data_IF_867787661020
#
_entry.id   IF_867787661020
#
_cell.length_a   1.000
_cell.length_b   1.000
_cell.length_c   1.000
_cell.angle_alpha   90.00
_cell.angle_beta   90.00
_cell.angle_gamma   90.00
#
_symmetry.space_group_name_H-M   'P 1'
#
loop_
_entity.id
_entity.type
_entity.pdbx_description
1 polymer ?
#
# COMPACT_ATOMS: atom_id res chain seq x y z
N UNK A 1 -11.84 -11.35 -6.17
CA UNK A 1 -11.72 -12.10 -7.50
C UNK A 1 -12.91 -12.89 -7.77
N UNK A 2 -13.56 -13.83 -6.39
CA UNK A 2 -14.76 -14.84 -6.85
C UNK A 2 -15.97 -14.11 -6.66
N UNK A 3 -16.39 -12.77 -6.08
CA UNK A 3 -17.29 -12.27 -5.70
C UNK A 3 -17.92 -11.51 -6.73
N UNK A 4 -16.69 -11.21 -7.61
CA UNK A 4 -16.59 -10.14 -9.24
C UNK A 4 -17.03 -11.01 -10.11
N UNK A 5 -16.43 -12.39 -10.39
CA UNK A 5 -16.68 -13.51 -11.30
C UNK A 5 -18.26 -13.73 -11.54
N UNK A 6 -19.04 -14.11 -9.79
CA UNK A 6 -20.18 -14.19 -9.52
C UNK A 6 -20.88 -13.54 -10.29
N UNK A 7 -20.92 -11.64 -10.15
CA UNK A 7 -22.35 -10.81 -9.35
C UNK A 7 -21.90 -9.95 -11.30
N UNK A 8 -20.35 -10.30 -12.19
CA UNK A 8 -20.56 -10.01 -13.46
C UNK A 8 -21.07 -8.30 -13.47
N UNK A 9 -20.49 -7.12 -12.63
CA UNK A 9 -21.37 -5.88 -12.82
C UNK A 9 -20.89 -5.60 -14.22
N UNK A 10 -19.75 -5.86 -15.17
CA UNK A 10 -19.37 -5.27 -16.28
C UNK A 10 -20.47 -5.94 -17.30
N UNK A 11 -20.80 -5.65 -18.32
CA UNK A 11 -21.34 -5.76 -19.23
C UNK A 11 -20.44 -6.81 -20.18
N UNK A 12 -19.55 -7.16 -19.86
CA UNK A 12 -18.24 -8.57 -20.51
C UNK A 12 -17.81 -7.82 -22.19
N UNK A 13 -17.77 -6.33 -22.05
CA UNK A 13 -16.98 -5.71 -23.33
C UNK A 13 -15.50 -5.45 -22.50
N UNK A 14 -14.90 -6.00 -23.18
CA UNK A 14 -13.21 -5.54 -23.44
C UNK A 14 -12.53 -4.20 -24.15
N UNK A 15 -12.84 -3.11 -23.29
CA UNK A 15 -12.28 -1.71 -23.93
C UNK A 15 -10.66 -1.63 -24.05
N UNK A 16 -9.99 -2.34 -25.17
CA UNK A 16 -8.22 -2.84 -25.16
C UNK A 16 -7.74 -1.38 -25.53
N UNK A 17 -8.46 -0.55 -26.07
CA UNK A 17 -7.97 1.34 -26.25
C UNK A 17 -9.24 2.07 -26.16
N UNK A 18 -8.93 2.98 -25.23
CA UNK A 18 -9.90 3.81 -24.91
C UNK A 18 -9.42 5.24 -24.41
N UNK A 19 -10.02 6.57 -25.32
CA UNK A 19 -9.32 7.64 -25.25
C UNK A 19 -9.43 8.20 -23.22
N UNK A 20 -8.54 8.38 -22.90
CA UNK A 20 -8.15 8.80 -21.89
C UNK A 20 -7.79 10.45 -22.13
N UNK A 21 -7.74 10.96 -20.87
CA UNK A 21 -7.51 12.32 -20.74
C UNK A 21 -5.79 11.92 -19.88
N UNK A 22 -5.25 12.90 -20.20
CA UNK A 22 -3.28 12.77 -19.39
C UNK A 22 -3.70 12.49 -18.06
N UNK A 23 -4.82 13.13 -17.42
CA UNK A 23 -4.61 13.27 -15.80
C UNK A 23 -5.08 11.44 -15.78
N UNK A 24 -6.10 11.10 -16.58
CA UNK A 24 -6.45 9.74 -16.06
C UNK A 24 -5.51 8.46 -16.38
N UNK A 25 -4.53 9.07 -17.59
CA UNK A 25 -3.83 7.83 -17.26
C UNK A 25 -2.23 7.71 -16.95
N UNK A 26 -2.26 9.29 -16.30
CA UNK A 26 -1.28 9.43 -15.31
C UNK A 26 -1.43 8.57 -14.06
N UNK A 27 -2.41 9.44 -13.58
CA UNK A 27 -3.18 8.62 -12.59
C UNK A 27 -3.05 6.79 -12.16
N UNK A 28 -3.66 6.58 -13.66
CA UNK A 28 -3.32 4.53 -13.36
C UNK A 28 -2.34 4.11 -13.95
N UNK A 29 -1.28 4.82 -13.91
CA UNK A 29 0.33 4.67 -13.84
C UNK A 29 1.11 4.74 -12.43
N UNK A 30 0.59 5.92 -12.14
CA UNK A 30 0.72 6.08 -10.86
C UNK A 30 0.12 5.09 -9.71
N UNK A 31 -1.06 4.45 -9.66
CA UNK A 31 -1.50 4.00 -8.97
C UNK A 31 -0.92 2.12 -9.14
N UNK A 32 0.11 1.62 -10.27
CA UNK A 32 0.86 0.73 -10.70
C UNK A 32 1.88 0.67 -10.02
N UNK A 33 2.69 2.16 -9.97
CA UNK A 33 3.88 2.44 -9.52
C UNK A 33 3.49 2.42 -7.69
N UNK A 34 2.81 2.68 -7.24
CA UNK A 34 2.09 2.92 -6.06
C UNK A 34 1.73 1.32 -5.35
N UNK A 35 0.98 -0.03 -6.28
CA UNK A 35 0.81 -1.04 -5.50
C UNK A 35 2.82 -1.84 -5.63
N UNK A 36 3.49 -0.86 -6.25
CA UNK A 36 5.06 -1.80 -6.30
C UNK A 36 5.98 -1.08 -5.09
N UNK A 37 5.18 -0.05 -4.66
CA UNK A 37 6.15 0.64 -3.84
C UNK A 37 6.21 0.31 -2.13
N UNK A 38 6.98 -1.38 -1.95
CA UNK A 38 7.33 -1.97 -0.85
C UNK A 38 8.63 -1.65 -0.48
N UNK A 39 10.07 -1.02 -1.28
CA UNK A 39 11.28 -1.00 -0.98
C UNK A 39 12.11 -0.30 -0.02
N UNK A 40 11.13 0.51 0.97
CA UNK A 40 11.49 0.71 2.01
C UNK A 40 11.56 -0.25 2.79
N UNK A 41 10.98 -1.38 3.13
CA UNK A 41 11.38 -2.60 3.63
C UNK A 41 12.28 -3.27 3.57
N UNK A 42 13.04 -2.84 2.56
CA UNK A 42 14.19 -4.31 1.59
C UNK A 42 15.56 -4.22 3.06
N UNK A 43 15.30 -2.92 3.09
CA UNK A 43 17.21 -2.65 4.54
C UNK A 43 16.50 -3.70 5.33
N UNK A 44 15.79 -3.68 5.85
CA UNK A 44 14.88 -4.47 7.36
C UNK A 44 15.29 -5.62 6.77
N UNK A 45 14.64 -6.54 5.66
CA UNK A 45 14.82 -8.17 5.34
C UNK A 45 16.04 -8.28 5.39
N UNK A 46 16.85 -7.23 4.32
CA UNK A 46 18.34 -7.57 4.07
C UNK A 46 18.90 -7.79 5.27
N UNK A 47 18.87 -7.27 6.64
CA UNK A 47 19.39 -6.80 7.97
C UNK A 47 18.87 -8.19 8.59
N UNK A 48 18.16 -8.89 8.23
CA UNK A 48 17.37 -9.91 9.12
C UNK A 48 17.58 -11.50 8.58
N UNK A 49 18.22 -11.09 7.39
CA UNK A 49 18.75 -12.39 6.73
C UNK A 49 19.68 -13.20 7.25
N UNK A 50 19.87 -14.79 7.34
CA UNK A 50 20.37 -15.48 7.22
C UNK A 50 22.14 -15.41 6.84
N UNK A 51 21.53 -15.19 5.34
CA UNK A 51 22.35 -14.85 4.19
C UNK A 51 22.03 -13.93 3.40
N UNK A 52 22.98 -12.95 3.79
CA UNK A 52 22.34 -11.64 3.00
C UNK A 52 22.65 -11.25 1.53
N UNK A 53 23.94 -12.15 0.65
CA UNK A 53 23.65 -12.25 -0.42
C UNK A 53 23.18 -13.09 -1.20
N UNK A 54 21.86 -14.21 -1.00
CA UNK A 54 20.80 -14.78 -1.34
C UNK A 54 19.76 -13.40 -1.39
N UNK A 55 19.69 -12.18 -1.45
CA UNK A 55 18.39 -11.36 -1.29
C UNK A 55 18.48 -11.37 -2.51
N UNK A 56 19.03 -10.82 -3.67
CA UNK A 56 18.07 -10.81 -4.96
C UNK A 56 17.48 -12.31 -5.40
N UNK A 57 17.52 -13.18 -5.09
CA UNK A 57 16.93 -14.48 -5.45
C UNK A 57 15.81 -14.56 -4.94
N UNK A 58 15.82 -14.43 -3.70
CA UNK A 58 14.16 -13.54 -2.78
C UNK A 58 13.69 -12.56 -3.57
N UNK A 59 14.20 -11.41 -3.76
CA UNK A 59 13.43 -10.61 -4.42
C UNK A 59 13.01 -11.11 -5.90
N UNK A 60 13.87 -11.72 -7.00
CA UNK A 60 13.19 -12.32 -8.38
C UNK A 60 12.14 -13.05 -7.91
N UNK A 61 12.28 -13.49 -6.66
CA UNK A 61 10.89 -14.91 -6.58
C UNK A 61 9.56 -14.23 -5.81
N UNK A 62 9.58 -12.84 -5.23
CA UNK A 62 8.76 -12.20 -4.93
C UNK A 62 8.10 -11.26 -5.86
N UNK A 63 8.36 -10.82 -6.28
CA UNK A 63 8.64 -9.68 -7.63
C UNK A 63 7.81 -10.76 -8.98
N UNK A 64 8.46 -11.99 -9.12
CA UNK A 64 7.47 -12.71 -9.73
C UNK A 64 5.91 -13.12 -9.39
N UNK A 65 5.97 -13.62 -7.89
CA UNK A 65 4.65 -13.99 -7.57
C UNK A 65 3.80 -12.26 -7.43
N UNK A 66 4.29 -11.59 -7.39
CA UNK A 66 3.36 -10.02 -6.58
C UNK A 66 2.95 -9.75 -8.32
N UNK A 67 3.57 -9.82 -9.29
CA UNK A 67 3.45 -9.55 -10.97
C UNK A 67 2.27 -10.11 -11.44
N UNK A 68 2.68 -11.64 -11.09
CA UNK A 68 1.55 -12.48 -11.62
C UNK A 68 0.27 -12.00 -10.86
N UNK A 69 0.02 -12.56 -10.00
CA UNK A 69 -1.14 -12.15 -8.48
C UNK A 69 -1.76 -11.05 -9.28
N UNK A 70 -1.08 -9.81 -9.02
CA UNK A 70 -1.69 -8.66 -9.63
C UNK A 70 -2.01 -8.79 -10.80
N UNK A 71 -1.45 -9.48 -12.32
CA UNK A 71 -1.66 -9.46 -13.33
C UNK A 71 -2.88 -10.17 -13.71
N UNK A 72 -2.97 -11.73 -12.46
CA UNK A 72 -4.29 -12.27 -12.76
C UNK A 72 -5.89 -11.61 -12.03
N UNK A 73 -5.47 -10.75 -11.20
CA UNK A 73 -5.97 -10.18 -10.18
C UNK A 73 -7.04 -8.86 -11.07
N UNK A 74 -5.80 -8.23 -11.79
CA UNK A 74 -6.49 -7.24 -13.23
C UNK A 74 -7.24 -7.25 -13.99
N UNK A 75 -6.66 -9.10 -14.62
CA UNK A 75 -7.73 -9.19 -15.59
C UNK A 75 -9.27 -9.52 -15.20
N UNK A 76 -9.27 -10.24 -14.28
CA UNK A 76 -10.48 -11.14 -14.19
C UNK A 76 -10.99 -9.78 -13.52
N UNK A 77 -10.66 -8.82 -12.74
CA UNK A 77 -11.60 -7.91 -12.29
C UNK A 77 -11.70 -6.89 -13.57
N UNK A 78 -11.12 -6.60 -14.38
CA UNK A 78 -11.68 -5.97 -15.62
C UNK A 78 -12.56 -6.83 -16.49
N UNK A 79 -12.32 -8.22 -16.55
CA UNK A 79 -13.00 -9.17 -17.41
C UNK A 79 -14.68 -9.12 -17.05
N UNK A 80 -14.67 -9.03 -15.58
CA UNK A 80 -16.25 -9.13 -14.79
C UNK A 80 -16.34 -7.93 -14.26
N UNK A 81 -15.89 -7.10 -13.97
CA UNK A 81 -16.22 -5.80 -13.40
C UNK A 81 -16.38 -4.41 -14.54
N UNK A 82 -16.21 -4.79 -15.66
CA UNK A 82 -15.73 -3.90 -16.52
C UNK A 82 -14.79 -2.17 -16.46
N UNK A 83 -14.96 -1.61 -17.10
CA UNK A 83 -14.38 -0.07 -16.74
C UNK A 83 -14.97 0.78 -15.93
N UNK A 84 -15.74 0.59 -15.14
CA UNK A 84 -16.14 1.07 -14.21
C UNK A 84 -16.39 1.06 -12.76
N UNK A 85 -15.15 -0.16 -12.52
CA UNK A 85 -14.22 -0.41 -11.21
C UNK A 85 -13.97 0.65 -10.41
N UNK A 86 -14.80 0.85 -9.35
CA UNK A 86 -14.19 1.67 -8.23
C UNK A 86 -12.45 1.26 -7.42
N UNK A 87 -12.00 2.40 -6.96
CA UNK A 87 -11.03 2.07 -6.39
C UNK A 87 -11.14 2.29 -4.85
N UNK A 88 -10.84 1.54 -3.79
CA UNK A 88 -10.70 0.05 -3.93
C UNK A 88 -11.55 -0.72 -4.76
N UNK A 89 -10.83 -2.06 -5.76
CA UNK A 89 -11.53 -2.66 -6.32
C UNK A 89 -12.92 -3.48 -5.69
N UNK A 90 -12.52 -3.44 -4.38
CA UNK A 90 -13.22 -4.20 -3.11
C UNK A 90 -14.83 -3.69 -3.11
N UNK A 91 -14.58 -2.06 -3.51
CA UNK A 91 -15.83 -1.43 -3.41
C UNK A 91 -16.87 -1.64 -4.41
N UNK A 92 -16.50 -2.37 -5.62
CA UNK A 92 -16.92 -2.71 -6.88
C UNK A 92 -18.52 -4.01 -6.87
N UNK A 93 -17.93 -4.71 -5.52
CA UNK A 93 -18.74 -5.48 -5.11
C UNK A 93 -20.50 -5.12 -4.85
N UNK A 94 -21.14 -6.73 -4.81
CA UNK A 94 -22.53 -6.18 -3.74
C UNK A 94 -22.27 -5.88 -2.37
N UNK A 95 -23.08 -4.72 -1.80
CA UNK A 95 -22.48 -4.64 -0.04
C UNK A 95 -22.63 -5.84 0.67
N UNK A 96 -22.84 -6.72 0.69
CA UNK A 96 -22.73 -7.45 1.72
C UNK A 96 -21.37 -8.05 0.83
N UNK A 97 -21.12 -8.47 0.08
CA UNK A 97 -19.68 -8.92 -0.65
C UNK A 97 -18.95 -8.31 -0.08
N UNK A 98 -18.97 -6.97 -0.08
CA UNK A 98 -17.78 -5.79 -0.14
C UNK A 98 -17.21 -5.59 1.65
N UNK A 99 -18.19 -5.56 2.10
CA UNK A 99 -17.95 -5.71 3.61
C UNK A 99 -17.43 -6.83 4.04
N UNK A 100 -17.87 -8.17 3.50
CA UNK A 100 -17.38 -9.55 4.23
C UNK A 100 -15.79 -9.44 4.05
N UNK A 101 -15.31 -8.98 2.55
CA UNK A 101 -14.57 -8.81 1.85
C UNK A 101 -13.50 -7.55 2.69
N UNK A 102 -13.81 -6.74 3.07
CA UNK A 102 -13.63 -5.35 3.94
C UNK A 102 -13.20 -6.19 5.40
N UNK A 103 -13.93 -6.84 5.45
CA UNK A 103 -14.03 -7.54 7.20
C UNK A 103 -12.58 -8.22 7.47
N UNK A 104 -12.30 -9.18 6.34
CA UNK A 104 -10.91 -9.85 5.47
C UNK A 104 -9.66 -8.83 5.72
N UNK A 105 -9.91 -8.23 5.04
CA UNK A 105 -9.19 -7.70 4.45
C UNK A 105 -8.60 -6.56 5.80
N UNK A 106 -9.23 -5.48 6.81
CA UNK A 106 -9.06 -5.29 7.66
C UNK A 106 -7.51 -5.12 8.43
N UNK A 107 -7.39 -6.39 9.07
CA UNK A 107 -6.41 -6.65 9.98
C UNK A 107 -5.31 -6.69 8.93
N UNK A 108 -5.27 -7.22 7.74
CA UNK A 108 -3.81 -7.10 6.59
C UNK A 108 -3.72 -5.70 6.40
N UNK A 109 -4.64 -4.58 6.16
CA UNK A 109 -4.44 -3.19 6.15
C UNK A 109 -3.82 -2.57 7.11
N UNK A 110 -4.32 -3.04 8.49
CA UNK A 110 -3.99 -2.43 9.83
C UNK A 110 -2.15 -3.07 9.96
N UNK A 111 -2.06 -4.20 10.14
CA UNK A 111 -0.93 -4.79 9.99
C UNK A 111 0.29 -3.72 8.72
N UNK A 112 -0.39 -3.58 7.51
CA UNK A 112 0.55 -2.89 7.10
C UNK A 112 1.10 -1.39 7.05
N UNK A 113 -0.31 -0.73 7.75
CA UNK A 113 0.00 0.43 7.89
C UNK A 113 0.96 0.90 9.17
N UNK A 114 0.35 -0.35 10.35
CA UNK A 114 1.80 -0.25 11.46
C UNK A 114 3.17 -0.39 10.73
N UNK A 115 3.16 -1.56 10.36
CA UNK A 115 4.59 -1.77 9.96
C UNK A 115 5.42 -0.69 9.38
N UNK A 116 4.52 0.20 8.49
CA UNK A 116 5.89 1.28 7.14
C UNK A 116 5.29 2.35 8.59
N UNK A 117 4.25 2.65 9.21
CA UNK A 117 4.05 3.91 10.31
C UNK A 117 5.86 3.87 11.37
N UNK A 118 5.98 2.40 11.98
CA UNK A 118 6.65 1.61 12.47
C UNK A 118 8.46 1.89 12.09
N UNK A 119 8.39 1.80 10.49
CA UNK A 119 9.60 1.77 10.07
C UNK A 119 9.98 3.52 9.78
N UNK A 120 9.25 4.43 9.56
CA UNK A 120 8.65 5.93 9.12
C UNK A 120 9.30 6.56 10.51
N UNK A 121 8.76 5.90 11.73
CA UNK A 121 9.18 6.59 13.05
C UNK A 121 10.33 5.95 13.44
N UNK A 122 10.93 4.82 13.20
CA UNK A 122 12.36 3.83 13.48
C UNK A 122 13.25 5.10 12.55
N UNK A 123 12.87 5.78 11.25
CA UNK A 123 13.86 6.17 10.57
C UNK A 123 14.20 7.99 11.12
N UNK A 124 13.51 8.26 11.76
CA UNK A 124 13.13 9.49 11.92
C UNK A 124 13.78 9.56 12.87
N UNK A 125 13.49 9.15 14.04
CA UNK A 125 14.29 8.53 15.22
C UNK A 125 15.88 8.31 15.20
N UNK A 126 16.40 7.23 14.28
CA UNK A 126 17.62 6.78 13.82
C UNK A 126 18.26 8.35 13.02
N UNK A 127 17.99 8.94 12.38
CA UNK A 127 18.35 10.07 11.90
C UNK A 127 18.51 11.27 12.54
N UNK A 128 17.70 11.38 13.64
CA UNK A 128 17.49 12.63 14.92
C UNK A 128 18.59 12.24 15.68
N UNK A 129 19.20 11.07 16.00
CA UNK A 129 20.05 10.47 17.20
C UNK A 129 21.41 9.53 16.51
N UNK A 130 21.47 9.48 15.53
CA UNK A 130 22.85 9.58 14.77
C UNK A 130 23.89 10.24 14.99
N UNK A 131 25.01 9.74 15.39
CA UNK A 131 26.15 10.36 16.52
C UNK A 131 26.30 10.65 17.79
N UNK A 132 24.76 10.13 18.43
CA UNK A 132 24.51 10.33 20.07
C UNK A 132 24.82 9.13 20.81
N UNK A 133 25.24 9.45 22.01
CA UNK A 133 25.61 7.88 22.48
C UNK A 133 24.35 7.38 23.58
N UNK A 134 23.01 8.83 22.89
CA UNK A 134 21.90 8.46 24.11
C UNK A 134 21.40 7.02 22.96
N UNK A 135 21.70 6.89 22.08
CA UNK A 135 20.91 5.59 21.36
C UNK A 135 20.67 4.17 21.70
N UNK A 136 21.43 3.77 22.85
CA UNK A 136 20.96 2.83 23.90
C UNK A 136 20.47 2.73 25.31
N UNK A 137 20.69 4.08 25.32
CA UNK A 137 19.90 4.43 26.85
C UNK A 137 18.53 4.69 26.76
N UNK A 138 17.76 4.07 27.96
CA UNK A 138 16.34 3.84 28.26
C UNK A 138 16.41 5.29 29.44
N UNK A 139 16.52 6.48 28.78
CA UNK A 139 16.63 7.50 29.06
C UNK A 139 14.72 8.28 29.09
N UNK A 140 14.67 8.89 29.74
CA UNK A 140 13.06 9.50 29.58
C UNK A 140 13.08 10.32 28.02
N UNK A 141 14.05 10.99 28.12
CA UNK A 141 14.40 11.81 26.44
C UNK A 141 13.91 10.80 25.64
N UNK A 142 14.81 9.75 25.46
CA UNK A 142 15.13 8.65 24.21
C UNK A 142 13.08 8.33 24.03
N UNK A 143 12.61 7.34 25.29
CA UNK A 143 11.41 7.28 25.44
C UNK A 143 10.08 8.38 25.20
N UNK A 144 10.58 9.88 25.49
CA UNK A 144 9.48 11.12 24.98
C UNK A 144 9.56 11.15 23.36
N UNK A 145 11.18 11.12 23.10
CA UNK A 145 10.95 11.63 22.06
C UNK A 145 10.42 10.63 20.48
N UNK A 146 10.95 9.09 20.97
CA UNK A 146 9.92 7.99 20.41
C UNK A 146 8.31 8.06 20.49
N UNK A 147 7.64 8.68 21.43
CA UNK A 147 6.50 8.82 21.53
C UNK A 147 5.74 9.69 21.20
N UNK A 148 6.62 10.60 20.73
CA UNK A 148 5.85 12.36 20.45
C UNK A 148 6.20 12.00 19.09
N UNK A 149 7.51 11.60 18.54
CA UNK A 149 7.49 10.92 17.03
C UNK A 149 6.45 10.13 16.48
N UNK A 150 5.70 9.33 17.15
CA UNK A 150 4.64 8.72 16.56
C UNK A 150 3.63 9.21 16.58
N UNK A 151 3.21 9.90 18.08
CA UNK A 151 2.02 10.96 18.21
C UNK A 151 2.38 11.68 16.76
N UNK A 152 2.75 12.54 16.78
CA UNK A 152 2.91 13.52 15.46
C UNK A 152 2.69 13.00 14.54
N UNK A 153 3.40 11.93 13.61
CA UNK A 153 3.00 10.86 12.42
C UNK A 153 1.76 10.46 12.28
N UNK A 154 1.52 9.63 13.23
CA UNK A 154 -0.54 9.08 13.53
C UNK A 154 -1.00 10.44 13.49
N UNK A 155 -0.71 11.80 14.06
CA UNK A 155 -1.85 12.58 13.83
C UNK A 155 -2.20 13.08 12.56
N UNK A 156 -1.18 12.80 11.81
CA UNK A 156 -0.80 13.59 10.49
C UNK A 156 -1.54 12.51 9.70
N UNK A 157 -1.04 11.60 9.93
CA UNK A 157 -1.70 10.15 9.09
C UNK A 157 -3.49 10.76 9.51
N UNK A 158 -4.05 10.80 10.52
CA UNK A 158 -5.19 11.16 11.04
C UNK A 158 -5.97 12.47 10.13
N UNK A 159 -5.44 12.99 9.73
CA UNK A 159 -5.72 14.51 9.44
C UNK A 159 -5.63 14.32 7.48
N UNK A 160 -4.94 13.68 7.49
CA UNK A 160 -5.21 12.98 5.85
C UNK A 160 -6.01 12.47 5.64
N UNK A 161 -6.38 11.33 6.18
CA UNK A 161 -7.40 10.07 5.82
C UNK A 161 -9.00 10.63 6.17
N UNK A 162 -8.82 11.83 6.66
CA UNK A 162 -9.95 12.61 6.97
C UNK A 162 -10.16 14.03 6.02
N UNK A 163 -9.21 13.79 5.38
CA UNK A 163 -9.14 15.62 4.29
C UNK A 163 -9.75 15.06 3.07
N UNK A 164 -8.77 13.59 2.51
CA UNK A 164 -8.68 12.88 1.86
C UNK A 164 -9.58 11.51 1.39
N UNK A 165 -10.87 11.51 1.32
CA UNK A 165 -11.71 10.36 1.73
C UNK A 165 -11.51 9.06 0.34
N UNK A 166 -11.03 10.11 -0.76
CA UNK A 166 -10.92 8.83 -2.44
C UNK A 166 -9.08 8.86 -2.65
N UNK A 167 -9.07 7.64 -2.66
CA UNK A 167 -7.74 6.70 -2.71
C UNK A 167 -7.21 7.19 -3.79
N UNK A 168 -7.51 7.77 -5.08
CA UNK A 168 -7.32 8.39 -6.37
C UNK A 168 -6.97 9.91 -5.92
N UNK A 169 -7.05 10.39 -5.36
CA UNK A 169 -7.10 11.50 -5.04
C UNK A 169 -5.57 11.84 -4.14
N UNK A 170 -5.86 11.04 -3.21
CA UNK A 170 -4.08 10.97 -2.43
C UNK A 170 -2.83 10.60 -3.45
N UNK A 171 -3.54 9.86 -3.95
CA UNK A 171 -2.25 9.59 -5.32
C UNK A 171 -1.75 10.39 -6.43
N UNK A 172 -2.83 11.36 -6.36
CA UNK A 172 -2.93 12.34 -7.69
C UNK A 172 -1.74 13.56 -6.39
N UNK A 173 -2.19 13.54 -5.49
CA UNK A 173 -1.37 14.69 -4.51
C UNK A 173 0.35 14.42 -4.11
N UNK A 174 0.58 12.95 -3.73
CA UNK A 174 1.49 12.59 -3.42
C UNK A 174 2.67 12.55 -5.07
N UNK A 175 2.01 12.72 -5.91
CA UNK A 175 3.05 13.11 -7.17
C UNK A 175 2.76 13.94 -8.20
N UNK A 176 2.47 14.57 -7.67
CA UNK A 176 2.07 16.58 -7.96
C UNK A 176 3.47 16.85 -7.11
#
# INVERSE_FOLDING_TARGET
MIAIAIQKPGDGRVDAVVENSFYKAFLAVTNIVFAYAGHVAFFGFISEMRTPTDYPKTLYMLQGIDTSMYTISAVVIYRYGGKDVASPALGSTSPLMSKLAYGVAIPTIVIAGVINGHVACKYIYVRLFRGTDRMHQRGLVSIGTWVMIGLVLWTLAWIISEAIPVFNDLLSLIMD
#
